data_IF_950464660458
#
_entry.id   IF_950464660458
#
_cell.length_a   1.000
_cell.length_b   1.000
_cell.length_c   1.000
_cell.angle_alpha   90.00
_cell.angle_beta   90.00
_cell.angle_gamma   90.00
#
_symmetry.space_group_name_H-M   'P 1'
#
loop_
_entity.id
_entity.type
_entity.pdbx_description
1 polymer ?
#
# COMPACT_ATOMS: atom_id res chain seq x y z
N UNK A 1 -14.65 -39.63 11.62
CA UNK A 1 -13.72 -39.02 12.34
C UNK A 1 -12.75 -37.96 11.78
N UNK A 2 -11.70 -38.09 11.05
CA UNK A 2 -11.12 -37.30 10.16
C UNK A 2 -11.25 -36.21 9.47
N UNK A 3 -12.55 -36.42 8.57
CA UNK A 3 -13.04 -36.02 7.20
C UNK A 3 -13.70 -34.55 7.98
N UNK A 4 -14.19 -34.33 9.58
CA UNK A 4 -14.87 -32.98 9.71
C UNK A 4 -14.20 -32.50 10.40
N UNK A 5 -12.64 -32.83 11.73
CA UNK A 5 -11.68 -32.23 11.44
C UNK A 5 -11.11 -31.58 10.59
N UNK A 6 -10.76 -32.30 9.47
CA UNK A 6 -10.14 -32.19 8.02
C UNK A 6 -11.26 -30.48 7.53
N UNK A 7 -12.11 -30.85 7.77
CA UNK A 7 -13.20 -29.97 7.18
C UNK A 7 -13.06 -28.58 7.91
N UNK A 8 -13.07 -28.74 8.99
CA UNK A 8 -12.97 -27.49 10.22
C UNK A 8 -11.89 -26.46 9.74
N UNK A 9 -10.68 -27.50 10.11
CA UNK A 9 -9.11 -27.16 9.31
C UNK A 9 -8.46 -26.65 7.65
N UNK A 10 -9.45 -27.12 7.13
CA UNK A 10 -9.01 -26.61 5.99
C UNK A 10 -10.14 -25.60 5.73
N UNK A 11 -11.26 -25.15 6.18
CA UNK A 11 -12.38 -24.34 6.33
C UNK A 11 -11.42 -22.74 7.51
N UNK A 12 -10.83 -22.93 8.56
CA UNK A 12 -9.64 -22.08 9.17
C UNK A 12 -9.06 -22.11 8.29
N UNK A 13 -7.61 -23.00 7.41
CA UNK A 13 -6.44 -22.70 6.49
C UNK A 13 -7.47 -21.79 5.32
N UNK A 14 -8.47 -22.33 4.86
CA UNK A 14 -8.43 -21.83 3.29
C UNK A 14 -9.44 -19.88 4.05
N UNK A 15 -9.54 -19.86 4.92
CA UNK A 15 -10.69 -18.55 5.48
C UNK A 15 -8.95 -18.00 5.34
N UNK A 16 -8.11 -18.44 6.51
CA UNK A 16 -6.56 -18.00 6.43
C UNK A 16 -6.21 -17.52 5.12
N UNK A 17 -5.84 -18.22 4.32
CA UNK A 17 -5.15 -17.92 2.94
C UNK A 17 -6.33 -16.99 2.38
N UNK A 18 -7.37 -17.11 2.21
CA UNK A 18 -8.18 -16.19 1.38
C UNK A 18 -7.89 -15.13 2.04
N UNK A 19 -7.75 -14.61 3.22
CA UNK A 19 -6.93 -13.31 3.99
C UNK A 19 -6.20 -12.91 3.72
N UNK A 20 -5.27 -13.43 2.86
CA UNK A 20 -4.06 -12.94 2.55
C UNK A 20 -4.40 -11.59 1.59
N UNK A 21 -3.72 -10.41 2.13
CA UNK A 21 -4.34 -9.56 0.95
C UNK A 21 -3.82 -9.30 -0.31
N UNK A 22 -4.52 -9.88 -1.20
CA UNK A 22 -4.19 -9.96 -2.92
C UNK A 22 -4.25 -7.96 -2.68
N UNK A 23 -2.55 -7.69 -3.18
CA UNK A 23 -2.58 -6.30 -4.16
C UNK A 23 -3.63 -6.11 -5.39
N UNK A 24 -4.89 -4.97 -4.95
CA UNK A 24 -5.53 -4.03 -5.60
C UNK A 24 -5.69 -4.90 -7.01
N UNK A 25 -6.69 -5.51 -7.22
CA UNK A 25 -7.18 -5.74 -8.62
C UNK A 25 -7.53 -4.51 -9.24
N UNK A 26 -6.63 -4.28 -10.39
CA UNK A 26 -6.96 -2.72 -11.12
C UNK A 26 -7.70 -2.42 -11.48
N UNK A 27 -8.36 -1.02 -11.71
CA UNK A 27 -9.43 -0.55 -12.61
C UNK A 27 -9.40 -1.05 -13.92
N UNK A 28 -10.28 -1.78 -14.53
CA UNK A 28 -10.26 -1.88 -16.35
C UNK A 28 -10.26 -0.86 -16.99
N UNK A 29 -9.13 -0.80 -17.72
CA UNK A 29 -9.21 0.15 -18.78
C UNK A 29 -7.63 1.05 -19.22
N UNK A 30 -6.67 0.44 -18.16
CA UNK A 30 -4.96 0.69 -18.07
C UNK A 30 -4.34 0.12 -19.32
N UNK A 31 -4.15 1.16 -20.50
CA UNK A 31 -3.10 0.33 -21.51
C UNK A 31 -2.38 -0.65 -21.55
N UNK A 32 -2.36 -1.63 -22.38
CA UNK A 32 -1.45 -2.91 -22.18
C UNK A 32 0.15 -2.25 -22.22
N UNK A 33 0.76 -2.62 -21.08
CA UNK A 33 2.53 -1.71 -20.54
C UNK A 33 2.97 -2.89 -21.69
N UNK A 34 4.23 -2.66 -22.19
CA UNK A 34 5.68 -3.03 -22.45
C UNK A 34 5.86 -3.78 -21.36
N UNK A 35 6.24 -5.38 -21.60
CA UNK A 35 6.82 -6.59 -20.87
C UNK A 35 7.82 -6.70 -20.28
N UNK A 36 8.88 -5.63 -21.00
CA UNK A 36 9.79 -6.04 -20.49
C UNK A 36 11.22 -5.81 -19.32
N UNK A 37 10.36 -5.10 -18.36
CA UNK A 37 11.10 -4.63 -16.63
C UNK A 37 10.60 -5.76 -15.72
N UNK A 38 11.53 -6.89 -15.09
CA UNK A 38 11.38 -7.47 -14.11
C UNK A 38 11.00 -6.41 -12.59
N UNK A 39 9.20 -6.63 -12.32
CA UNK A 39 9.13 -5.21 -11.37
C UNK A 39 9.45 -6.42 -10.56
N UNK A 40 10.35 -5.13 -9.84
CA UNK A 40 10.71 -5.32 -8.15
C UNK A 40 9.37 -4.83 -7.26
N UNK A 41 8.67 -6.06 -7.08
CA UNK A 41 7.58 -6.52 -6.04
C UNK A 41 8.25 -6.14 -4.71
N UNK A 42 8.18 -4.71 -4.29
CA UNK A 42 8.26 -4.89 -2.76
C UNK A 42 7.50 -4.58 -2.01
N UNK A 43 7.57 -5.15 -0.75
CA UNK A 43 6.85 -5.14 1.04
C UNK A 43 6.40 -3.85 0.80
N UNK A 44 5.04 -4.02 1.32
CA UNK A 44 4.25 -2.48 1.84
C UNK A 44 5.00 -1.77 2.60
N UNK A 45 5.92 -1.96 3.39
CA UNK A 45 6.97 -0.86 4.25
C UNK A 45 7.65 -0.92 3.36
N UNK A 46 8.48 -1.33 2.43
CA UNK A 46 9.48 -0.42 1.73
C UNK A 46 8.68 0.70 1.01
N UNK A 47 7.48 0.26 0.44
CA UNK A 47 6.60 1.30 -0.49
C UNK A 47 6.46 2.64 0.05
N UNK A 48 5.97 2.81 1.43
CA UNK A 48 5.58 3.45 2.29
C UNK A 48 7.09 4.39 2.41
N UNK A 49 8.71 3.50 3.05
CA UNK A 49 9.39 3.79 2.95
C UNK A 49 9.85 4.88 1.93
N UNK A 50 9.65 4.24 0.82
CA UNK A 50 10.64 5.05 -0.54
C UNK A 50 9.59 6.33 -0.72
N UNK A 51 8.43 6.12 -0.76
CA UNK A 51 7.48 7.67 -0.71
C UNK A 51 7.86 8.88 -0.13
N UNK A 52 7.96 8.29 1.41
CA UNK A 52 8.91 9.52 2.32
C UNK A 52 10.03 10.40 1.55
N UNK A 53 11.15 9.28 1.88
CA UNK A 53 12.32 9.89 0.99
C UNK A 53 12.36 10.41 -0.24
N UNK A 54 11.06 9.88 -1.42
CA UNK A 54 11.33 10.58 -2.35
C UNK A 54 10.63 12.09 -2.11
N UNK A 55 9.51 12.35 -1.16
CA UNK A 55 8.98 13.44 -0.95
C UNK A 55 9.83 14.29 -0.45
N UNK A 56 10.76 13.93 0.26
CA UNK A 56 12.05 14.51 1.15
C UNK A 56 13.03 14.91 -0.09
N UNK A 57 13.57 14.36 -0.93
CA UNK A 57 14.50 14.29 -1.84
C UNK A 57 13.74 15.47 -2.69
N UNK A 58 12.77 15.66 -3.43
CA UNK A 58 12.18 16.28 -3.91
C UNK A 58 12.21 17.98 -3.62
N UNK A 59 11.47 17.86 -2.12
CA UNK A 59 11.85 19.05 -1.03
C UNK A 59 13.34 20.10 -1.51
N UNK A 60 13.76 18.84 -0.99
CA UNK A 60 15.83 19.82 -1.12
C UNK A 60 15.99 19.96 -2.47
N UNK A 61 15.21 19.54 -3.72
CA UNK A 61 15.49 20.20 -5.26
C UNK A 61 14.79 21.84 -5.17
N UNK A 62 13.34 22.03 -4.71
CA UNK A 62 13.12 23.23 -4.77
C UNK A 62 14.07 23.96 -4.73
N UNK A 63 14.78 24.43 -3.41
CA UNK A 63 15.62 25.72 -3.03
C UNK A 63 16.61 25.94 -4.25
N UNK A 64 17.18 25.07 -4.36
CA UNK A 64 18.77 25.09 -5.53
C UNK A 64 17.60 25.75 -7.19
N UNK A 65 16.57 24.90 -7.03
CA UNK A 65 15.79 25.52 -8.53
C UNK A 65 15.85 26.71 -8.33
N UNK A 66 14.95 27.13 -7.17
CA UNK A 66 14.26 28.62 -7.35
C UNK A 66 15.59 29.29 -7.87
N UNK A 67 17.20 29.19 -6.93
CA UNK A 67 18.00 29.69 -7.69
C UNK A 67 18.81 29.74 -8.93
N UNK A 68 17.95 28.60 -9.96
CA UNK A 68 18.62 28.79 -10.89
C UNK A 68 19.60 28.10 -11.36
N UNK A 69 19.73 26.83 -10.59
CA UNK A 69 20.62 25.68 -10.20
C UNK A 69 19.93 24.80 -11.30
N UNK A 70 21.02 24.71 -12.07
CA UNK A 70 20.89 23.01 -13.25
C UNK A 70 20.32 22.16 -12.59
N UNK A 71 19.07 21.55 -13.10
CA UNK A 71 18.32 20.38 -12.25
C UNK A 71 19.31 18.96 -12.22
N UNK A 72 20.46 18.70 -13.24
CA UNK A 72 21.52 17.84 -12.35
C UNK A 72 21.96 18.20 -11.56
N UNK A 73 22.77 19.27 -11.61
CA UNK A 73 23.16 19.99 -10.32
C UNK A 73 22.31 19.91 -8.81
N UNK A 74 21.35 20.36 -8.49
CA UNK A 74 20.40 20.13 -8.03
C UNK A 74 20.15 19.05 -7.60
N UNK A 75 19.54 17.64 -8.59
CA UNK A 75 19.04 16.63 -8.33
C UNK A 75 20.68 15.87 -7.55
N UNK A 76 22.03 15.78 -7.94
CA UNK A 76 23.25 15.51 -7.30
C UNK A 76 23.07 16.17 -5.81
N UNK A 77 23.30 17.19 -5.51
CA UNK A 77 23.43 18.26 -4.17
C UNK A 77 21.99 17.31 -3.25
N UNK A 78 21.15 17.42 -3.37
CA UNK A 78 19.64 16.65 -2.96
C UNK A 78 20.11 15.04 -2.48
N UNK A 79 20.40 14.20 -3.43
CA UNK A 79 20.97 12.97 -3.34
C UNK A 79 22.02 12.85 -2.05
N UNK A 80 23.26 13.47 -2.04
CA UNK A 80 24.25 13.84 -1.09
C UNK A 80 23.71 13.83 0.19
N UNK A 81 22.53 14.77 -0.26
CA UNK A 81 22.03 15.47 1.14
C UNK A 81 20.93 14.33 2.49
N UNK A 82 20.61 13.90 1.53
CA UNK A 82 19.65 12.09 2.17
C UNK A 82 19.98 10.90 1.72
N UNK A 83 19.97 10.21 3.08
CA UNK A 83 20.69 8.59 3.15
C UNK A 83 19.04 7.90 2.63
N UNK A 84 18.93 7.63 1.44
CA UNK A 84 18.13 6.77 0.93
C UNK A 84 17.92 5.73 0.22
N UNK A 85 16.68 4.81 0.60
CA UNK A 85 16.99 3.50 0.10
C UNK A 85 17.53 2.64 -1.02
N UNK A 86 18.46 1.77 -1.15
CA UNK A 86 19.07 1.21 -2.56
C UNK A 86 18.21 1.38 -3.84
N UNK A 87 16.63 1.10 -3.86
CA UNK A 87 16.37 0.74 -5.26
C UNK A 87 16.20 2.33 -5.27
N UNK A 88 16.03 3.32 -4.26
CA UNK A 88 15.61 5.10 -4.79
C UNK A 88 16.91 5.58 -5.27
N UNK A 89 18.32 5.27 -4.02
CA UNK A 89 19.49 5.27 -4.76
C UNK A 89 19.81 5.25 -6.35
N UNK A 90 19.62 3.52 -6.50
CA UNK A 90 20.02 3.31 -8.15
C UNK A 90 19.22 4.18 -9.34
N UNK A 91 17.71 4.65 -8.80
CA UNK A 91 17.07 5.28 -10.13
C UNK A 91 17.80 6.51 -9.59
N UNK A 92 18.23 7.23 -9.03
CA UNK A 92 18.88 8.74 -8.84
C UNK A 92 20.36 8.70 -9.81
N UNK A 93 20.84 7.45 -9.55
CA UNK A 93 22.17 7.56 -10.18
C UNK A 93 21.96 7.50 -11.46
N UNK A 94 20.79 6.72 -12.14
CA UNK A 94 20.88 6.42 -13.68
C UNK A 94 20.33 7.89 -14.21
N UNK A 95 19.57 8.68 -13.38
CA UNK A 95 19.15 10.44 -13.69
C UNK A 95 20.05 10.90 -13.85
N UNK A 96 21.47 10.83 -12.59
CA UNK A 96 22.47 11.51 -13.01
C UNK A 96 23.23 11.38 -14.03
N UNK A 97 22.99 10.08 -14.48
CA UNK A 97 23.91 9.93 -15.76
C UNK A 97 23.65 9.98 -16.92
N UNK A 98 22.21 9.82 -17.08
CA UNK A 98 21.14 10.83 -18.29
C UNK A 98 21.33 11.96 -18.13
N UNK A 99 22.03 12.51 -16.82
CA UNK A 99 21.95 14.06 -16.98
C UNK A 99 22.88 14.37 -17.48
N UNK A 100 23.94 13.64 -17.57
CA UNK A 100 25.53 14.00 -17.76
C UNK A 100 25.85 13.58 -19.42
N UNK A 101 24.99 12.94 -19.68
CA UNK A 101 24.71 12.13 -21.42
C UNK A 101 23.77 13.71 -22.35
N UNK A 102 23.50 14.39 -21.53
CA UNK A 102 21.93 15.53 -22.15
C UNK A 102 20.67 14.92 -22.32
N UNK A 103 20.24 13.61 -21.69
CA UNK A 103 19.33 13.04 -21.93
C UNK A 103 18.05 13.87 -21.33
N UNK A 104 16.58 13.21 -22.16
CA UNK A 104 15.20 13.98 -21.18
C UNK A 104 15.36 13.46 -19.93
N UNK A 105 15.67 13.99 -18.39
CA UNK A 105 15.62 13.50 -17.80
C UNK A 105 13.81 13.19 -17.61
N UNK A 106 12.64 13.24 -17.97
CA UNK A 106 11.60 12.89 -17.61
C UNK A 106 11.19 12.07 -18.11
N UNK A 107 11.63 11.28 -19.13
CA UNK A 107 11.55 9.85 -20.07
C UNK A 107 12.04 8.94 -18.48
N UNK A 108 13.48 9.13 -17.92
CA UNK A 108 14.17 8.78 -17.06
C UNK A 108 13.27 8.43 -15.76
N UNK A 109 12.90 9.12 -15.33
CA UNK A 109 11.79 9.49 -14.47
C UNK A 109 10.65 8.17 -14.18
N UNK A 110 10.00 8.43 -15.78
CA UNK A 110 8.88 7.66 -16.11
C UNK A 110 9.31 6.20 -15.96
N UNK A 111 10.42 5.95 -16.69
CA UNK A 111 11.25 4.53 -16.64
C UNK A 111 11.59 4.32 -15.04
N UNK A 112 12.25 4.76 -14.39
CA UNK A 112 12.43 4.13 -13.09
C UNK A 112 10.79 4.17 -12.25
N UNK A 113 10.35 4.90 -12.57
CA UNK A 113 8.54 5.14 -12.15
C UNK A 113 7.79 3.42 -11.93
N UNK A 114 8.32 3.27 -13.69
CA UNK A 114 7.49 1.76 -14.02
C UNK A 114 8.52 0.52 -13.30
N UNK A 115 9.85 0.54 -13.46
CA UNK A 115 10.61 -0.37 -12.87
C UNK A 115 10.16 -0.83 -11.24
N UNK A 116 10.02 0.22 -10.56
CA UNK A 116 9.81 0.10 -8.97
C UNK A 116 8.42 0.50 -8.66
N UNK A 117 7.09 0.07 -9.57
CA UNK A 117 6.19 0.04 -9.39
C UNK A 117 5.22 1.24 -8.73
N UNK A 118 6.23 2.93 -8.56
CA UNK A 118 5.99 4.01 -8.29
C UNK A 118 4.95 5.06 -8.55
N UNK A 119 4.10 4.99 -7.81
CA UNK A 119 2.61 6.01 -8.46
C UNK A 119 3.24 7.51 -8.52
N UNK A 120 4.20 7.63 -7.05
CA UNK A 120 4.51 9.28 -6.90
C UNK A 120 5.78 9.73 -7.80
N UNK A 121 6.63 8.45 -7.65
CA UNK A 121 8.00 8.90 -8.62
C UNK A 121 7.24 8.98 -10.07
N UNK A 122 6.09 8.32 -10.61
CA UNK A 122 5.41 8.30 -11.56
C UNK A 122 5.12 9.82 -11.94
N UNK A 123 4.50 10.56 -10.56
CA UNK A 123 3.83 11.95 -10.59
C UNK A 123 4.81 12.74 -10.96
N UNK A 124 6.05 12.34 -10.06
CA UNK A 124 6.84 13.65 -10.57
C UNK A 124 7.70 13.63 -11.92
N UNK A 125 7.82 12.51 -12.60
CA UNK A 125 8.12 12.35 -14.04
C UNK A 125 7.09 12.95 -14.80
N UNK A 126 6.05 12.89 -14.33
CA UNK A 126 5.15 13.50 -15.11
C UNK A 126 4.96 15.47 -15.04
N UNK A 127 5.48 15.60 -13.81
CA UNK A 127 5.63 17.10 -13.72
C UNK A 127 6.56 17.41 -14.28
N UNK A 128 7.81 17.02 -14.21
CA UNK A 128 9.30 17.26 -15.27
C UNK A 128 8.55 17.17 -16.73
N UNK A 129 8.24 16.25 -17.32
CA UNK A 129 7.70 16.12 -18.87
C UNK A 129 7.15 17.20 -19.13
N UNK A 130 5.87 17.51 -18.43
CA UNK A 130 5.38 18.72 -18.98
C UNK A 130 6.15 20.27 -18.61
N UNK A 131 7.18 20.25 -17.27
CA UNK A 131 8.10 21.20 -17.67
C UNK A 131 9.13 21.36 -18.89
N UNK A 132 9.32 20.22 -19.35
CA UNK A 132 10.36 20.28 -20.35
C UNK A 132 9.55 20.18 -21.70
N UNK A 133 8.63 20.43 -21.79
CA UNK A 133 8.17 20.39 -23.22
C UNK A 133 7.37 21.51 -22.96
N UNK A 134 6.64 22.42 -22.11
CA UNK A 134 6.40 23.87 -21.76
C UNK A 134 7.03 25.28 -21.74
N UNK A 135 8.62 24.49 -21.30
CA UNK A 135 9.09 25.58 -20.91
C UNK A 135 8.84 26.27 -19.61
N UNK A 136 8.14 25.22 -18.70
CA UNK A 136 7.10 26.37 -16.98
C UNK A 136 8.90 26.04 -16.17
N UNK A 137 8.25 26.85 -15.27
CA UNK A 137 9.27 26.88 -14.04
C UNK A 137 9.75 25.43 -13.43
N UNK A 138 11.15 25.03 -13.60
CA UNK A 138 10.68 23.66 -12.84
C UNK A 138 10.67 23.37 -10.98
N UNK A 139 10.94 24.60 -10.53
CA UNK A 139 10.83 24.45 -9.23
C UNK A 139 9.19 24.85 -8.84
N UNK A 140 8.62 25.87 -9.77
CA UNK A 140 6.90 25.40 -9.33
C UNK A 140 6.21 24.18 -9.32
N UNK A 141 6.88 23.55 -10.71
CA UNK A 141 6.37 21.61 -11.01
C UNK A 141 6.53 21.18 -9.50
N UNK A 142 7.44 21.28 -9.26
CA UNK A 142 8.33 20.25 -8.04
C UNK A 142 7.78 20.48 -6.29
N UNK A 143 7.45 21.88 -6.60
CA UNK A 143 6.44 22.41 -5.50
C UNK A 143 4.65 22.00 -5.53
N UNK A 144 4.36 21.95 -6.18
CA UNK A 144 2.97 21.19 -6.15
C UNK A 144 3.22 19.83 -6.14
N UNK A 145 4.17 19.15 -7.08
CA UNK A 145 4.44 17.93 -6.65
C UNK A 145 4.61 17.43 -5.41
N UNK A 146 5.96 18.21 -4.71
CA UNK A 146 5.42 18.04 -3.11
C UNK A 146 4.34 17.99 -2.25
N UNK A 147 3.60 19.35 -2.07
CA UNK A 147 2.71 19.43 -1.48
C UNK A 147 1.91 18.10 -1.91
N UNK A 148 1.68 17.59 -2.90
CA UNK A 148 0.76 16.54 -3.42
C UNK A 148 1.27 15.24 -2.58
N UNK A 149 2.50 14.92 -2.76
CA UNK A 149 3.29 13.80 -1.70
C UNK A 149 2.94 13.88 -0.22
N UNK A 150 3.19 15.10 -0.06
CA UNK A 150 3.22 14.81 1.78
C UNK A 150 1.37 14.81 1.85
N UNK A 151 0.38 15.18 0.91
CA UNK A 151 -0.89 15.28 1.34
C UNK A 151 -1.17 14.04 1.15
N UNK A 152 -0.18 12.95 0.20
CA UNK A 152 -0.57 11.61 0.45
C UNK A 152 -0.14 10.85 1.62
N UNK A 153 0.90 11.37 1.94
CA UNK A 153 1.59 10.80 3.22
C UNK A 153 0.54 10.53 4.07
N UNK A 154 0.57 11.76 4.46
CA UNK A 154 -1.02 12.49 5.65
C UNK A 154 -1.76 12.10 5.78
N UNK A 155 -2.44 12.02 4.63
CA UNK A 155 -3.64 10.80 4.54
C UNK A 155 -3.73 9.35 4.71
N UNK A 156 -2.46 9.00 4.23
CA UNK A 156 -1.97 7.27 4.89
C UNK A 156 -2.02 7.45 6.42
N UNK A 157 -1.08 8.24 6.70
CA UNK A 157 -1.49 8.20 7.87
C UNK A 157 -2.58 8.14 9.05
N UNK A 158 -3.45 9.56 9.21
CA UNK A 158 -4.74 9.33 9.13
C UNK A 158 -5.63 8.20 8.87
N UNK A 159 -5.80 7.44 8.01
CA UNK A 159 -6.17 6.34 7.13
C UNK A 159 -6.11 5.34 8.82
N UNK A 160 -4.40 5.05 8.82
CA UNK A 160 -3.55 4.21 9.57
C UNK A 160 -4.29 4.24 11.06
N UNK A 161 -4.35 5.50 11.32
CA UNK A 161 -4.29 5.84 12.89
C UNK A 161 -6.38 5.83 12.90
N UNK A 162 -6.91 6.10 12.28
CA UNK A 162 -8.57 5.89 12.14
C UNK A 162 -8.65 4.86 12.02
N UNK A 163 -8.40 3.94 11.27
CA UNK A 163 -8.91 2.06 11.22
C UNK A 163 -7.97 1.32 12.58
N UNK A 164 -6.86 2.36 13.11
CA UNK A 164 -6.15 0.96 14.39
C UNK A 164 -6.95 0.26 15.17
N UNK A 165 -8.11 1.41 15.62
CA UNK A 165 -9.04 0.99 16.60
C UNK A 165 -10.15 -0.67 16.15
N UNK A 166 -10.44 0.35 14.86
CA UNK A 166 -11.36 -0.90 14.00
C UNK A 166 -10.75 -2.34 14.23
N UNK A 167 -9.32 -1.87 13.45
CA UNK A 167 -8.58 -3.73 13.55
C UNK A 167 -8.45 -4.18 14.34
N UNK A 168 -7.99 -3.41 15.96
CA UNK A 168 -8.06 -4.29 16.93
C UNK A 168 -9.01 -5.08 17.61
N UNK A 169 -10.30 -4.17 17.39
CA UNK A 169 -11.62 -5.10 17.98
C UNK A 169 -12.26 -6.69 16.84
N UNK A 170 -11.50 -6.12 15.40
CA UNK A 170 -11.54 -7.42 14.89
C UNK A 170 -10.75 -8.57 14.94
N UNK A 171 -9.59 -7.95 15.21
CA UNK A 171 -8.46 -9.15 15.71
C UNK A 171 -9.10 -10.08 17.55
N UNK A 172 -9.44 -8.99 18.12
CA UNK A 172 -9.94 -9.84 19.40
C UNK A 172 -10.74 -10.71 19.18
N UNK A 173 -11.98 -9.87 18.62
CA UNK A 173 -13.14 -11.18 18.45
C UNK A 173 -13.33 -12.19 17.35
N UNK A 174 -12.09 -12.13 16.37
CA UNK A 174 -11.80 -12.72 15.98
C UNK A 174 -10.74 -14.22 16.54
N UNK A 175 -10.14 -13.75 17.14
CA UNK A 175 -9.25 -14.59 18.55
C UNK A 175 -9.64 -15.30 19.77
N UNK A 176 -10.79 -14.62 20.25
CA UNK A 176 -11.95 -15.09 21.17
C UNK A 176 -12.58 -16.33 20.95
N UNK A 177 -12.65 -17.16 19.59
CA UNK A 177 -13.39 -18.27 19.26
C UNK A 177 -11.88 -19.67 19.74
N UNK A 178 -11.02 -19.30 18.84
CA UNK A 178 -9.97 -19.70 19.19
C UNK A 178 -9.84 -20.31 20.57
N UNK A 179 -10.27 -19.40 21.85
CA UNK A 179 -9.56 -19.53 23.26
C UNK A 179 -10.15 -20.96 23.32
N UNK A 180 -11.41 -20.63 23.32
CA UNK A 180 -12.09 -21.65 23.87
C UNK A 180 -11.65 -23.29 23.74
N UNK A 181 -11.38 -23.66 22.84
CA UNK A 181 -10.49 -25.25 22.33
C UNK A 181 -9.16 -25.21 23.34
N UNK A 182 -8.81 -24.07 23.23
CA UNK A 182 -7.16 -23.73 24.00
C UNK A 182 -7.64 -24.20 25.44
N UNK A 183 -8.59 -23.70 26.24
CA UNK A 183 -9.14 -23.59 27.52
C UNK A 183 -9.24 -25.19 28.07
N UNK A 184 -10.20 -25.66 26.80
CA UNK A 184 -10.48 -27.10 27.46
C UNK A 184 -9.48 -28.21 26.62
N UNK A 185 -8.67 -28.02 26.15
CA UNK A 185 -7.32 -28.80 25.94
C UNK A 185 -6.64 -28.97 27.65
N UNK A 186 -6.38 -27.14 28.23
CA UNK A 186 -5.61 -27.26 29.33
C UNK A 186 -6.62 -27.92 30.31
N UNK A 187 -7.52 -28.18 29.99
CA UNK A 187 -8.26 -28.96 31.67
C UNK A 187 -8.74 -30.07 31.21
N UNK A 188 -8.12 -30.94 29.89
CA UNK A 188 -7.87 -32.28 29.69
C UNK A 188 -9.26 -33.02 28.81
N UNK A 189 -10.45 -32.25 28.36
CA UNK A 189 -11.18 -32.66 27.18
C UNK A 189 -10.44 -32.73 26.18
N UNK A 190 -10.65 -33.93 25.68
CA UNK A 190 -10.53 -34.34 24.14
C UNK A 190 -11.40 -33.09 23.73
N UNK A 191 -10.97 -32.74 22.68
CA UNK A 191 -11.68 -31.41 21.43
C UNK A 191 -12.85 -32.66 20.69
N UNK A 192 -12.73 -33.95 20.74
CA UNK A 192 -13.88 -34.84 20.55
C UNK A 192 -15.09 -34.87 21.45
N UNK A 193 -14.38 -35.34 22.90
CA UNK A 193 -15.76 -35.05 23.77
C UNK A 193 -16.46 -33.65 24.34
N UNK A 194 -15.92 -32.33 24.15
CA UNK A 194 -16.63 -31.50 24.24
C UNK A 194 -17.58 -30.79 23.37
N UNK A 195 -17.02 -31.37 22.03
CA UNK A 195 -18.08 -31.07 20.30
C UNK A 195 -18.87 -32.06 19.85
N UNK A 196 -18.57 -33.33 20.29
CA UNK A 196 -19.44 -33.95 19.72
C UNK A 196 -20.14 -35.28 20.73
N UNK A 197 -20.42 -34.78 21.74
CA UNK A 197 -20.76 -35.37 22.83
C UNK A 197 -22.33 -35.43 22.90
N UNK A 198 -22.90 -34.26 22.48
CA UNK A 198 -24.14 -34.11 22.26
C UNK A 198 -24.25 -33.27 21.14
N UNK A 199 -25.52 -33.22 20.54
CA UNK A 199 -26.02 -32.59 19.32
C UNK A 199 -26.37 -31.14 19.28
N UNK A 200 -26.52 -30.68 20.93
CA UNK A 200 -26.56 -29.14 21.32
C UNK A 200 -24.97 -28.61 21.41
N UNK A 201 -24.04 -29.18 21.68
CA UNK A 201 -22.53 -28.82 21.41
C UNK A 201 -22.11 -28.57 19.89
N UNK A 202 -22.85 -29.68 19.39
CA UNK A 202 -22.51 -29.19 17.52
C UNK A 202 -23.28 -28.02 17.23
N UNK A 203 -24.69 -27.96 17.85
CA UNK A 203 -25.45 -26.99 17.22
C UNK A 203 -24.69 -25.53 17.67
N UNK A 204 -24.67 -25.43 19.00
CA UNK A 204 -23.89 -23.72 19.15
C UNK A 204 -22.73 -23.91 19.17
N UNK A 205 -21.64 -24.98 17.85
CA UNK A 205 -20.35 -24.75 17.55
C UNK A 205 -21.01 -23.94 16.05
N UNK A 206 -21.37 -24.64 15.56
CA UNK A 206 -22.07 -24.43 13.85
C UNK A 206 -22.77 -22.91 14.10
N UNK A 207 -23.82 -22.93 14.99
CA UNK A 207 -24.38 -21.02 15.41
C UNK A 207 -22.85 -20.14 15.50
N UNK A 208 -21.92 -20.65 16.20
CA UNK A 208 -20.79 -19.40 16.71
C UNK A 208 -19.95 -19.27 15.83
N UNK A 209 -19.45 -20.43 14.61
CA UNK A 209 -18.89 -19.96 13.39
C UNK A 209 -19.71 -19.18 12.10
N UNK A 210 -20.99 -19.28 12.46
CA UNK A 210 -21.87 -19.33 11.53
C UNK A 210 -21.80 -17.26 11.80
N UNK A 211 -22.36 -17.06 13.20
CA UNK A 211 -22.04 -15.85 13.72
C UNK A 211 -20.33 -15.05 13.52
N UNK A 212 -19.59 -15.38 13.87
CA UNK A 212 -18.23 -15.31 12.90
C UNK A 212 -18.23 -15.01 11.73
N UNK A 213 -18.43 -15.93 10.87
CA UNK A 213 -18.10 -15.39 10.01
C UNK A 213 -19.15 -14.17 9.19
N UNK A 214 -20.25 -14.09 9.72
CA UNK A 214 -21.13 -12.89 9.19
C UNK A 214 -20.69 -11.68 10.08
N UNK A 215 -19.74 -11.89 11.00
CA UNK A 215 -19.18 -10.87 11.67
C UNK A 215 -18.20 -10.09 10.71
N UNK A 216 -17.54 -11.29 10.45
CA UNK A 216 -16.03 -10.90 9.28
C UNK A 216 -16.45 -10.38 7.88
N UNK A 217 -17.87 -11.04 7.36
CA UNK A 217 -18.20 -10.11 6.06
C UNK A 217 -18.61 -8.95 6.37
N UNK A 218 -19.09 -8.86 7.37
CA UNK A 218 -20.19 -7.39 7.42
C UNK A 218 -18.67 -6.44 7.96
N UNK A 219 -17.74 -6.83 8.78
CA UNK A 219 -17.19 -6.08 8.80
C UNK A 219 -15.79 -4.96 7.09
N UNK A 220 -15.60 -6.18 6.71
CA UNK A 220 -15.17 -6.63 5.04
C UNK A 220 -15.71 -5.39 4.28
N UNK A 221 -17.14 -5.64 4.27
CA UNK A 221 -17.74 -4.51 3.23
C UNK A 221 -18.14 -3.10 4.02
N UNK A 222 -17.94 -2.90 5.40
CA UNK A 222 -18.06 -1.72 5.73
C UNK A 222 -16.48 -1.08 5.53
N UNK A 223 -15.28 -1.73 5.53
CA UNK A 223 -14.11 -1.13 5.14
C UNK A 223 -14.08 -1.14 4.01
N UNK A 224 -14.33 -2.27 2.76
CA UNK A 224 -14.31 -2.02 1.37
C UNK A 224 -15.12 -0.10 1.17
N UNK A 225 -16.27 -0.02 1.78
CA UNK A 225 -16.94 0.85 1.20
C UNK A 225 -16.22 2.10 1.42
N UNK A 226 -15.92 2.62 2.78
CA UNK A 226 -15.18 3.40 3.49
C UNK A 226 -13.75 3.68 2.51
N UNK A 227 -13.27 2.85 1.69
CA UNK A 227 -11.80 2.56 1.05
C UNK A 227 -12.63 3.28 -0.35
N UNK A 228 -13.30 3.44 -0.60
CA UNK A 228 -14.20 4.21 -2.17
C UNK A 228 -13.92 5.85 -2.18
N UNK A 229 -13.15 6.08 -3.07
CA UNK A 229 -12.98 7.67 -2.64
C UNK A 229 -14.51 8.17 -3.26
N UNK A 230 -14.95 8.64 -2.77
CA UNK A 230 -16.59 9.92 -2.75
C UNK A 230 -16.34 10.75 -3.55
N UNK A 231 -16.44 10.20 -4.69
CA UNK A 231 -16.51 11.01 -6.34
C UNK A 231 -17.58 11.85 -6.08
N UNK A 232 -17.42 13.13 -4.88
CA UNK A 232 -18.28 14.08 -4.86
C UNK A 232 -17.21 15.20 -5.53
N UNK A 233 -17.55 15.30 -6.84
CA UNK A 233 -18.53 17.05 -7.00
C UNK A 233 -18.52 17.74 -6.59
N UNK A 234 -17.34 18.52 -6.81
CA UNK A 234 -17.01 19.77 -7.08
C UNK A 234 -16.79 20.76 -8.05
N UNK A 235 -17.37 20.32 -9.23
CA UNK A 235 -17.32 20.81 -10.47
C UNK A 235 -18.67 21.73 -10.37
N UNK A 236 -18.20 23.03 -10.16
CA UNK A 236 -19.69 24.54 -10.11
C UNK A 236 -19.47 25.22 -9.07
N UNK A 237 -18.44 25.51 -9.20
CA UNK A 237 -18.20 27.49 -8.48
C UNK A 237 -18.64 28.31 -9.86
N UNK A 238 -19.56 29.00 -9.85
CA UNK A 238 -19.42 30.62 -10.56
C UNK A 238 -18.84 31.13 -9.23
#
# INVERSE_FOLDING_TARGET
>A
MNAVLAAVFLLLVVSATVLWPSPARRPPGSPARPASSARVRMPRRDRVRLQAELADTIALLIGPLHRGVPPATALRVAIDAVDVSRPLSQSFEHLLEAAARGEALAEVWLREADALDSADLRFVGQAWRLTERTGAPLARALESAEEVLRERQVSRERLAAMTAGPRASMVVLTVLPLCGPLVGAVFGFGPGDLYLSSPVALASLVIGLVMALFGWLVSRIIIERALRPAVSSGAGAP
#
